data_IF_222272529431
#
_entry.id   IF_222272529431
#
_cell.length_a   1.000
_cell.length_b   1.000
_cell.length_c   1.000
_cell.angle_alpha   90.00
_cell.angle_beta   90.00
_cell.angle_gamma   90.00
#
_symmetry.space_group_name_H-M   'P 1'
#
loop_
_entity.id
_entity.type
_entity.pdbx_description
1 polymer ?
#
# COMPACT_ATOMS: atom_id res chain seq x y z
N UNK A 1 7.60 -23.98 41.02
CA UNK A 1 8.10 -23.14 40.30
C UNK A 1 8.32 -23.18 38.49
N UNK A 2 7.92 -22.70 37.82
CA UNK A 2 8.06 -22.79 36.29
C UNK A 2 9.79 -22.28 36.30
N UNK A 3 10.60 -22.80 35.69
CA UNK A 3 11.81 -21.59 35.19
C UNK A 3 11.38 -20.99 33.95
N UNK A 4 11.67 -19.41 34.11
CA UNK A 4 10.80 -18.78 32.78
C UNK A 4 12.25 -18.33 31.95
N UNK A 5 11.78 -19.45 30.88
CA UNK A 5 13.05 -19.40 29.62
C UNK A 5 13.08 -17.92 29.42
N UNK A 6 14.00 -17.50 29.42
CA UNK A 6 14.60 -15.91 28.66
C UNK A 6 14.74 -16.43 26.91
N UNK A 7 14.09 -15.28 26.55
CA UNK A 7 14.24 -15.40 25.16
C UNK A 7 15.31 -14.01 24.66
N UNK A 8 16.36 -15.05 23.88
CA UNK A 8 17.44 -14.28 23.02
C UNK A 8 17.29 -12.93 21.79
N UNK A 9 16.25 -11.97 22.39
CA UNK A 9 15.67 -11.22 21.00
C UNK A 9 17.15 -9.84 21.09
N UNK A 10 16.89 -9.52 19.73
CA UNK A 10 17.41 -8.13 19.72
C UNK A 10 16.17 -6.84 19.89
N UNK A 11 16.05 -6.74 21.57
CA UNK A 11 14.82 -5.64 21.70
C UNK A 11 14.94 -4.18 21.39
N UNK A 12 16.01 -3.79 20.89
CA UNK A 12 16.89 -2.02 20.21
C UNK A 12 16.41 -2.31 19.16
N UNK A 13 16.61 -3.37 18.17
CA UNK A 13 16.00 -3.22 16.59
C UNK A 13 14.91 -3.29 16.49
N UNK A 14 13.91 -4.54 17.24
CA UNK A 14 12.85 -4.70 17.02
C UNK A 14 12.09 -3.23 17.90
N UNK A 15 12.53 -2.85 19.09
CA UNK A 15 11.89 -1.55 19.31
C UNK A 15 11.98 -0.27 18.78
N UNK A 16 12.92 -0.24 18.09
CA UNK A 16 13.43 1.08 16.97
C UNK A 16 11.97 0.74 16.13
N UNK A 17 12.49 -0.12 15.33
CA UNK A 17 11.28 -0.43 14.55
C UNK A 17 9.30 -0.35 15.13
N UNK A 18 9.31 -0.88 16.34
CA UNK A 18 7.93 -0.65 17.03
C UNK A 18 7.71 0.88 17.19
N UNK A 19 8.67 1.78 17.63
CA UNK A 19 8.73 3.28 17.77
C UNK A 19 8.09 3.78 16.72
N UNK A 20 9.14 3.49 15.43
CA UNK A 20 8.76 4.33 14.17
C UNK A 20 7.52 3.91 13.43
N UNK A 21 7.32 2.82 13.30
CA UNK A 21 5.94 2.04 13.16
C UNK A 21 4.84 2.60 13.69
N UNK A 22 4.56 3.09 14.70
CA UNK A 22 3.97 3.51 15.78
C UNK A 22 3.78 5.40 14.86
N UNK A 23 4.54 5.52 15.03
CA UNK A 23 5.22 6.92 14.13
C UNK A 23 4.22 7.47 13.07
N UNK A 24 4.79 6.49 12.03
CA UNK A 24 4.12 6.27 10.99
C UNK A 24 2.56 5.96 10.09
N UNK A 25 2.32 4.74 11.47
CA UNK A 25 0.84 4.33 11.48
C UNK A 25 0.30 5.57 11.85
N UNK A 26 0.28 6.52 13.56
CA UNK A 26 -0.06 7.33 13.62
C UNK A 26 -0.37 8.32 12.50
N UNK A 27 0.53 8.65 11.85
CA UNK A 27 1.22 10.20 10.80
C UNK A 27 -0.08 9.19 9.47
N UNK A 28 0.38 7.94 9.18
CA UNK A 28 -0.54 7.53 8.30
C UNK A 28 -2.45 7.66 8.15
N UNK A 29 -2.88 7.61 9.48
CA UNK A 29 -4.35 7.35 9.89
C UNK A 29 -5.34 8.75 10.18
N UNK A 30 -3.90 9.72 10.66
CA UNK A 30 -4.20 11.08 10.37
C UNK A 30 -4.12 11.89 9.35
N UNK A 31 -3.53 11.52 8.50
CA UNK A 31 -3.96 12.61 7.28
C UNK A 31 -4.19 11.81 6.41
N UNK A 32 -5.71 10.90 6.65
CA UNK A 32 -6.58 10.99 5.77
C UNK A 32 -7.90 11.91 6.13
N UNK A 33 -7.90 12.78 4.73
CA UNK A 33 -8.90 13.71 4.34
C UNK A 33 -10.44 12.98 4.67
N UNK A 34 -10.95 14.18 5.09
CA UNK A 34 -12.94 13.78 4.86
C UNK A 34 -13.03 12.57 6.08
N UNK A 35 -12.05 12.37 7.09
CA UNK A 35 -12.37 11.12 8.01
C UNK A 35 -12.62 11.75 9.13
N UNK A 36 -13.93 11.43 9.98
CA UNK A 36 -14.36 11.67 11.62
C UNK A 36 -13.42 11.65 12.35
N UNK A 37 -13.27 12.58 13.33
CA UNK A 37 -12.47 12.07 14.70
C UNK A 37 -12.45 11.07 15.31
N UNK A 38 -13.64 10.09 15.16
CA UNK A 38 -14.36 8.93 15.51
C UNK A 38 -13.77 8.05 14.47
N UNK A 39 -14.04 7.73 13.14
CA UNK A 39 -13.08 7.29 12.55
C UNK A 39 -11.34 7.37 13.06
N UNK A 40 -11.27 8.65 12.32
CA UNK A 40 -9.83 8.31 12.93
C UNK A 40 -8.94 7.41 14.34
N UNK A 41 -9.91 8.10 15.53
CA UNK A 41 -9.54 7.33 16.73
C UNK A 41 -9.93 5.88 16.44
N UNK A 42 -10.59 5.34 15.48
CA UNK A 42 -11.08 3.74 15.63
C UNK A 42 -9.98 3.09 14.83
N UNK A 43 -9.90 3.69 13.29
CA UNK A 43 -8.43 3.28 12.80
C UNK A 43 -6.81 3.48 13.70
N UNK A 44 -6.60 4.09 14.29
CA UNK A 44 -5.74 4.37 14.82
C UNK A 44 -5.41 3.32 16.00
N UNK A 45 -6.54 3.08 16.81
CA UNK A 45 -6.49 1.89 17.82
C UNK A 45 -5.95 0.41 17.17
N UNK A 46 -6.38 0.32 15.82
CA UNK A 46 -6.01 -0.82 14.89
C UNK A 46 -5.03 -0.72 14.24
N UNK A 47 -4.16 0.27 14.03
CA UNK A 47 -3.55 0.56 13.58
C UNK A 47 -1.95 0.12 14.29
N UNK A 48 -2.07 0.85 15.78
CA UNK A 48 -1.61 0.20 16.83
C UNK A 48 -1.60 -1.18 17.23
N UNK A 49 -2.33 -2.01 17.51
CA UNK A 49 -2.86 -3.19 17.58
C UNK A 49 -1.84 -4.14 16.74
N UNK A 50 -2.24 -3.36 15.25
CA UNK A 50 -1.38 -4.40 14.25
C UNK A 50 0.01 -4.16 14.07
N UNK A 51 -0.08 -2.90 14.33
CA UNK A 51 2.10 -2.52 14.36
C UNK A 51 2.75 -3.64 15.89
N UNK A 52 2.11 -3.39 16.98
CA UNK A 52 2.14 -4.39 18.19
C UNK A 52 2.41 -5.57 18.15
N UNK A 53 0.91 -6.32 16.91
CA UNK A 53 1.09 -7.87 16.74
C UNK A 53 2.04 -7.89 15.85
N UNK A 54 2.16 -7.21 14.61
CA UNK A 54 3.50 -7.42 13.44
C UNK A 54 4.96 -7.56 13.81
N UNK A 55 5.06 -6.59 14.80
CA UNK A 55 6.52 -6.52 15.97
C UNK A 55 6.84 -7.85 16.63
N UNK A 56 6.06 -7.92 16.98
CA UNK A 56 5.95 -9.14 18.10
C UNK A 56 6.09 -10.33 17.23
N UNK A 57 5.64 -10.67 16.24
CA UNK A 57 5.52 -11.59 15.26
C UNK A 57 6.93 -11.87 14.69
N UNK A 58 7.87 -11.06 14.09
CA UNK A 58 8.49 -10.56 13.49
C UNK A 58 9.85 -11.14 14.60
N UNK A 59 9.67 -10.55 15.96
CA UNK A 59 10.34 -11.05 17.02
C UNK A 59 10.55 -12.06 17.56
N UNK A 60 9.23 -13.00 17.46
CA UNK A 60 9.16 -14.06 17.94
C UNK A 60 10.20 -15.72 16.70
N UNK A 61 9.52 -14.91 15.40
CA UNK A 61 9.90 -15.73 14.26
C UNK A 61 11.45 -15.41 14.29
N UNK A 62 12.44 -14.40 14.79
CA UNK A 62 13.52 -14.25 14.59
C UNK A 62 14.18 -15.63 15.57
N UNK A 63 13.77 -15.38 16.49
CA UNK A 63 14.06 -16.67 17.96
C UNK A 63 13.95 -18.10 16.93
N UNK A 64 12.89 -17.67 16.28
CA UNK A 64 13.02 -19.64 15.93
C UNK A 64 13.95 -19.64 14.83
N UNK A 65 13.72 -18.97 14.08
CA UNK A 65 14.59 -18.70 12.32
C UNK A 65 15.87 -19.06 12.93
N UNK A 66 16.64 -18.26 13.90
CA UNK A 66 18.12 -18.23 14.90
C UNK A 66 17.89 -19.62 15.20
N UNK A 67 17.35 -20.09 15.92
CA UNK A 67 17.35 -21.77 16.82
C UNK A 67 17.39 -22.92 16.09
N UNK A 68 16.79 -23.04 14.82
CA UNK A 68 16.36 -23.69 14.06
C UNK A 68 16.90 -23.42 12.31
N UNK A 69 17.64 -23.03 12.29
CA UNK A 69 17.89 -22.58 10.52
C UNK A 69 19.05 -22.30 10.43
N UNK A 70 19.87 -22.15 9.46
CA UNK A 70 20.95 -21.76 9.15
C UNK A 70 20.98 -20.22 9.18
N UNK A 71 22.54 -20.02 9.76
CA UNK A 71 22.78 -18.55 10.31
C UNK A 71 22.38 -17.76 8.39
N UNK A 72 22.68 -18.19 7.30
CA UNK A 72 22.48 -17.30 5.96
C UNK A 72 20.46 -17.08 6.17
N UNK A 73 19.59 -17.97 6.59
CA UNK A 73 18.50 -17.60 6.46
C UNK A 73 18.13 -17.12 7.46
N UNK A 74 19.02 -16.71 8.65
CA UNK A 74 18.25 -15.61 9.45
C UNK A 74 18.61 -14.35 8.89
N UNK A 75 19.88 -14.45 8.77
CA UNK A 75 20.23 -12.99 7.56
C UNK A 75 19.67 -12.68 6.96
N UNK A 76 19.19 -13.27 5.49
CA UNK A 76 17.79 -13.36 5.28
C UNK A 76 16.73 -12.41 5.59
N UNK A 77 16.31 -13.64 6.50
CA UNK A 77 15.00 -12.83 7.51
C UNK A 77 15.33 -11.24 8.07
N UNK A 78 16.32 -11.42 8.54
CA UNK A 78 16.45 -9.85 8.93
C UNK A 78 16.47 -8.91 7.96
N UNK A 79 17.10 -9.12 6.81
CA UNK A 79 16.93 -8.22 5.52
C UNK A 79 15.55 -8.21 5.34
N UNK A 80 15.08 -8.79 5.42
CA UNK A 80 13.83 -8.78 4.57
C UNK A 80 12.51 -8.38 5.46
N UNK A 81 12.66 -8.72 6.78
CA UNK A 81 12.03 -7.26 7.87
C UNK A 81 12.56 -5.79 7.82
N UNK A 82 13.61 -5.95 7.54
CA UNK A 82 14.17 -4.55 7.13
C UNK A 82 13.54 -3.85 6.07
N UNK A 83 13.61 -4.47 4.75
CA UNK A 83 12.52 -4.01 3.46
C UNK A 83 11.01 -4.08 3.83
N UNK A 84 10.60 -4.42 4.45
CA UNK A 84 9.31 -4.59 4.91
C UNK A 84 8.82 -3.38 6.06
N UNK A 85 9.89 -3.14 6.36
CA UNK A 85 9.77 -2.05 7.52
C UNK A 85 9.73 -0.67 6.61
N UNK A 86 10.55 -0.47 5.17
CA UNK A 86 11.04 0.37 4.52
C UNK A 86 9.69 0.44 3.94
N UNK A 87 8.90 -0.34 3.32
CA UNK A 87 7.58 -0.19 2.12
C UNK A 87 6.62 0.21 3.53
N UNK A 88 6.52 0.37 4.62
CA UNK A 88 5.99 1.28 5.50
C UNK A 88 5.97 2.70 5.40
N UNK A 89 7.26 3.29 5.25
CA UNK A 89 7.88 4.70 5.27
C UNK A 89 7.02 4.98 3.86
N UNK A 90 7.27 4.07 2.83
CA UNK A 90 7.66 4.48 1.10
C UNK A 90 5.67 4.73 0.99
N UNK A 91 5.50 3.46 1.83
CA UNK A 91 3.85 3.33 1.31
C UNK A 91 3.06 4.72 2.28
N UNK A 92 3.27 5.27 3.51
CA UNK A 92 3.15 6.62 3.88
C UNK A 92 2.80 7.66 2.79
N UNK A 93 4.15 7.59 2.20
CA UNK A 93 4.40 8.54 0.98
C UNK A 93 3.96 8.39 -0.29
N UNK A 94 3.46 7.48 -0.68
CA UNK A 94 2.82 6.81 -1.96
C UNK A 94 1.23 7.00 -1.52
N UNK A 95 0.70 6.84 -0.65
CA UNK A 95 -1.16 6.82 0.05
C UNK A 95 -0.84 8.68 -0.42
N UNK A 96 0.05 9.47 0.30
CA UNK A 96 -0.19 10.89 0.36
C UNK A 96 -0.12 11.43 -1.24
N UNK A 97 0.75 10.93 -2.22
CA UNK A 97 0.59 11.51 -3.08
C UNK A 97 0.24 11.00 -4.45
N UNK A 98 -0.08 9.46 -4.34
CA UNK A 98 -0.94 9.22 -5.60
C UNK A 98 -2.07 8.29 -4.65
N UNK A 99 -2.21 7.99 -3.30
CA UNK A 99 -3.28 7.47 -3.42
C UNK A 99 -3.26 6.06 -3.32
N UNK A 100 -1.93 5.11 -3.32
CA UNK A 100 -1.65 4.24 -3.96
C UNK A 100 -0.68 3.58 -2.93
N UNK A 101 -0.88 2.00 -2.42
CA UNK A 101 0.20 1.55 -1.83
C UNK A 101 1.29 0.25 -2.37
N UNK A 102 2.23 0.51 -2.02
CA UNK A 102 3.67 -0.66 -2.20
C UNK A 102 3.15 -1.42 -3.37
N UNK A 103 2.36 -2.32 -2.99
CA UNK A 103 1.90 -3.79 -3.15
C UNK A 103 0.86 -3.42 -4.76
N UNK A 104 -0.07 -2.26 -4.57
CA UNK A 104 -0.45 -1.96 -5.52
C UNK A 104 0.59 -1.92 -6.86
N UNK A 105 1.82 -0.91 -6.69
CA UNK A 105 2.76 -0.45 -7.26
C UNK A 105 3.48 -2.26 -7.90
N UNK A 106 3.41 -3.15 -6.93
CA UNK A 106 4.21 -4.04 -7.41
C UNK A 106 3.27 -4.96 -8.34
N UNK A 107 1.86 -4.49 -8.06
CA UNK A 107 0.90 -5.53 -8.75
C UNK A 107 0.69 -4.76 -10.65
N UNK A 108 1.10 -3.61 -10.79
CA UNK A 108 1.11 -3.03 -11.57
C UNK A 108 2.52 -3.56 -12.26
N UNK A 109 3.69 -3.41 -11.88
CA UNK A 109 5.04 -3.44 -12.42
C UNK A 109 5.14 -5.03 -12.76
N UNK A 110 3.98 -5.51 -11.99
CA UNK A 110 4.00 -7.35 -12.19
C UNK A 110 3.45 -7.75 -13.53
N UNK A 111 2.22 -7.05 -13.73
CA UNK A 111 0.86 -7.21 -14.84
C UNK A 111 1.29 -6.87 -16.09
N UNK A 112 2.71 -6.16 -16.37
CA UNK A 112 3.36 -5.38 -17.41
C UNK A 112 4.26 -6.25 -17.77
N UNK A 113 4.29 -6.14 -19.76
CA UNK A 113 5.32 -7.29 -19.98
C UNK A 113 6.55 -6.33 -20.00
N UNK A 114 7.65 -7.07 -19.90
CA UNK A 114 8.65 -6.31 -19.82
C UNK A 114 9.73 -5.28 -21.00
N UNK A 115 8.59 -5.32 -22.25
CA UNK A 115 9.15 -4.02 -23.27
C UNK A 115 8.16 -2.90 -22.61
N UNK A 116 6.91 -3.22 -22.81
CA UNK A 116 6.06 -1.81 -21.76
C UNK A 116 6.75 -1.13 -20.17
N UNK A 117 7.35 -2.13 -19.50
CA UNK A 117 7.50 -1.82 -18.48
C UNK A 117 9.10 -0.82 -18.66
N UNK A 118 9.87 -1.06 -20.04
CA UNK A 118 10.73 -0.27 -20.73
C UNK A 118 10.51 0.74 -20.82
N UNK A 119 9.31 0.73 -21.60
CA UNK A 119 8.77 1.77 -22.31
C UNK A 119 7.42 2.84 -21.10
N UNK A 120 7.40 2.71 -20.28
CA UNK A 120 6.93 3.55 -19.06
C UNK A 120 8.28 3.76 -18.42
N UNK A 121 9.19 2.97 -18.54
CA UNK A 121 10.77 3.93 -17.66
C UNK A 121 10.94 4.77 -18.75
N UNK A 122 11.10 5.00 -19.94
CA UNK A 122 11.64 5.79 -21.18
C UNK A 122 10.24 6.90 -21.00
N UNK A 123 9.11 6.72 -20.65
CA UNK A 123 7.77 7.79 -20.77
C UNK A 123 7.89 8.68 -19.37
N UNK A 124 8.63 8.48 -18.13
CA UNK A 124 9.13 9.30 -17.58
C UNK A 124 9.44 10.14 -17.61
N UNK A 125 10.56 10.52 -18.90
CA UNK A 125 11.92 11.63 -18.93
C UNK A 125 12.98 11.17 -18.00
N UNK A 126 12.62 10.25 -16.73
CA UNK A 126 14.24 10.24 -16.13
C UNK A 126 15.12 9.74 -16.88
N UNK A 127 16.31 10.28 -17.21
CA UNK A 127 17.21 8.83 -17.57
C UNK A 127 17.61 7.41 -16.61
N UNK A 128 17.75 6.86 -18.09
CA UNK A 128 18.05 5.37 -17.69
C UNK A 128 19.27 5.36 -16.48
N UNK A 129 20.03 6.53 -16.33
CA UNK A 129 21.22 6.00 -15.20
C UNK A 129 20.84 6.24 -14.03
N UNK A 130 19.68 7.30 -13.92
CA UNK A 130 19.26 7.48 -12.52
C UNK A 130 18.52 6.16 -12.11
N UNK A 131 17.66 5.32 -12.91
CA UNK A 131 17.00 4.33 -12.77
C UNK A 131 17.82 2.84 -12.60
N UNK A 132 19.38 2.88 -12.50
CA UNK A 132 20.26 2.00 -12.67
C UNK A 132 20.83 2.55 -11.12
N UNK A 133 20.81 3.70 -10.73
CA UNK A 133 21.40 4.19 -9.59
C UNK A 133 20.54 4.12 -8.28
N UNK A 134 19.25 4.42 -8.77
CA UNK A 134 17.81 3.97 -7.90
C UNK A 134 17.84 2.17 -7.57
N UNK A 135 18.20 1.25 -8.63
CA UNK A 135 17.82 -0.04 -7.84
C UNK A 135 18.96 -0.38 -7.53
N UNK A 136 20.32 0.33 -7.68
CA UNK A 136 21.76 -0.32 -7.23
C UNK A 136 21.24 0.31 -5.40
N UNK A 137 20.29 1.49 -4.90
CA UNK A 137 20.71 1.84 -3.89
C UNK A 137 19.22 0.88 -3.40
N UNK A 138 18.19 0.97 -3.87
CA UNK A 138 17.55 -0.42 -3.47
C UNK A 138 17.97 -1.60 -3.34
N UNK A 139 18.42 -2.09 -3.60
CA UNK A 139 19.74 -3.17 -3.53
C UNK A 139 20.66 -3.31 -2.07
N UNK A 140 20.85 -1.87 -1.82
CA UNK A 140 21.68 -1.61 -0.51
C UNK A 140 21.08 -1.66 0.78
N UNK A 141 19.66 -1.42 0.47
CA UNK A 141 18.57 -1.68 1.62
C UNK A 141 19.06 -2.54 2.43
N UNK A 142 19.14 -3.81 1.94
CA UNK A 142 18.74 -5.48 2.89
C UNK A 142 20.13 -5.18 3.60
N UNK A 143 21.53 -4.99 3.13
CA UNK A 143 22.47 -5.14 3.80
C UNK A 143 22.57 -3.26 5.02
N UNK A 144 22.07 -2.94 4.56
CA UNK A 144 21.92 -1.76 5.69
C UNK A 144 20.96 -1.96 7.11
N UNK A 145 20.08 -3.14 6.53
CA UNK A 145 18.91 -3.25 7.62
C UNK A 145 19.95 -4.41 8.50
N UNK A 146 20.74 -5.44 8.02
CA UNK A 146 21.28 -6.20 8.26
C UNK A 146 23.01 -5.59 9.00
N UNK A 147 23.35 -4.71 8.90
CA UNK A 147 24.26 -3.29 9.42
C UNK A 147 23.51 -3.14 10.77
N UNK A 148 22.47 -2.17 11.11
CA UNK A 148 22.06 -2.31 11.97
C UNK A 148 21.52 -3.07 12.95
N UNK A 149 21.18 -4.37 12.39
CA UNK A 149 20.46 -5.24 13.29
C UNK A 149 21.77 -6.02 13.85
N UNK A 150 23.63 -6.30 13.15
CA UNK A 150 24.49 -6.18 13.81
C UNK A 150 25.05 -5.23 14.87
N UNK A 151 24.99 -3.97 14.75
CA UNK A 151 25.27 -2.77 15.76
C UNK A 151 23.96 -2.98 16.92
N UNK A 152 22.93 -3.31 16.89
CA UNK A 152 21.85 -3.12 17.58
C UNK A 152 22.02 -3.91 18.54
N UNK A 153 22.60 -5.26 18.27
CA UNK A 153 22.75 -6.65 18.91
C UNK A 153 23.55 -6.61 19.05
N UNK A 154 25.03 -6.31 19.41
CA UNK A 154 26.26 -5.27 20.06
C UNK A 154 25.88 -4.98 21.24
N UNK A 155 24.49 -3.67 21.34
CA UNK A 155 24.58 -3.16 22.43
C UNK A 155 23.07 -3.90 23.47
N UNK A 156 22.20 -4.75 22.73
CA UNK A 156 21.46 -5.62 23.02
C UNK A 156 22.58 -5.96 24.07
N UNK A 157 23.07 -6.89 24.10
CA UNK A 157 24.08 -7.79 24.49
C UNK A 157 24.61 -7.38 26.25
N UNK A 158 24.97 -6.26 26.11
CA UNK A 158 25.43 -4.87 27.03
C UNK A 158 24.11 -5.41 28.15
N UNK A 159 23.04 -5.09 27.68
CA UNK A 159 22.05 -4.88 28.66
C UNK A 159 20.84 -5.66 28.57
N UNK A 160 20.96 -7.36 29.37
CA UNK A 160 19.83 -8.30 29.32
C UNK A 160 18.56 -7.34 29.73
N UNK A 161 17.62 -7.40 28.88
CA UNK A 161 15.63 -7.05 29.71
C UNK A 161 15.26 -8.76 29.21
N UNK A 162 14.77 -8.99 30.63
CA UNK A 162 14.32 -10.18 30.25
C UNK A 162 12.88 -10.15 29.74
N UNK A 163 13.12 -10.61 28.44
CA UNK A 163 11.66 -10.75 27.89
C UNK A 163 11.28 -12.48 28.11
N UNK A 164 10.20 -12.61 28.70
CA UNK A 164 9.92 -14.02 28.66
C UNK A 164 8.45 -14.14 27.56
N UNK A 165 8.42 -15.97 27.58
CA UNK A 165 7.82 -16.07 26.58
C UNK A 165 6.00 -15.92 26.79
N UNK A 166 6.03 -16.06 28.19
CA UNK A 166 4.56 -15.76 28.43
C UNK A 166 3.93 -14.59 28.07
N UNK A 167 4.90 -13.17 27.74
CA UNK A 167 4.37 -12.05 27.39
C UNK A 167 4.00 -11.94 25.58
N UNK A 168 4.38 -12.80 25.16
CA UNK A 168 4.58 -13.23 23.52
C UNK A 168 3.27 -13.91 23.31
N UNK A 169 3.18 -14.91 24.55
CA UNK A 169 1.27 -15.60 24.12
C UNK A 169 0.30 -14.52 24.25
N UNK A 170 0.97 -13.92 25.53
CA UNK A 170 -0.15 -12.80 25.65
C UNK A 170 -0.87 -11.83 24.74
N UNK A 171 0.43 -11.52 24.28
CA UNK A 171 0.24 -10.67 23.04
C UNK A 171 -0.70 -11.33 22.13
N UNK A 172 -0.09 -12.50 21.19
CA UNK A 172 -0.90 -13.07 20.45
C UNK A 172 -2.23 -13.68 20.62
N UNK A 173 -2.74 -13.72 21.89
CA UNK A 173 -4.03 -13.60 22.06
C UNK A 173 -4.97 -12.73 22.48
N UNK A 174 -4.66 -11.79 22.91
CA UNK A 174 -5.03 -10.46 23.82
C UNK A 174 -5.12 -9.57 22.95
N UNK A 175 -4.32 -9.19 22.06
CA UNK A 175 -4.10 -7.94 20.96
C UNK A 175 -4.90 -8.46 20.07
N UNK A 176 -5.61 -9.58 18.85
CA UNK A 176 -6.17 -9.82 18.42
C UNK A 176 -7.96 -9.79 18.52
N UNK A 177 -7.88 -10.48 19.90
CA UNK A 177 -9.49 -10.44 20.70
C UNK A 177 -9.63 -8.98 20.69
N UNK A 178 -8.36 -8.10 21.45
CA UNK A 178 -8.91 -6.75 22.18
C UNK A 178 -9.51 -5.94 20.71
N UNK A 179 -8.68 -6.28 19.73
CA UNK A 179 -8.96 -5.75 17.83
C UNK A 179 -10.50 -6.22 17.38
N UNK A 180 -10.95 -7.48 17.75
CA UNK A 180 -11.98 -8.14 17.32
C UNK A 180 -13.38 -7.02 18.66
N UNK A 181 -12.74 -7.50 19.61
CA UNK A 181 -14.09 -6.92 20.75
C UNK A 181 -14.05 -5.36 20.05
N UNK A 182 -13.12 -4.64 19.40
CA UNK A 182 -12.95 -3.09 19.59
C UNK A 182 -14.38 -2.80 18.64
N UNK A 183 -13.85 -3.42 17.69
CA UNK A 183 -14.62 -3.36 16.51
C UNK A 183 -15.93 -3.74 16.26
N UNK A 184 -16.36 -5.20 16.73
CA UNK A 184 -17.66 -5.25 17.04
C UNK A 184 -18.68 -4.39 17.68
N UNK A 185 -17.90 -3.11 18.61
CA UNK A 185 -18.37 -2.42 19.42
C UNK A 185 -18.44 -1.10 18.47
N UNK A 186 -17.35 -0.74 17.72
CA UNK A 186 -17.53 0.28 16.70
C UNK A 186 -17.98 0.34 15.43
N UNK A 187 -17.98 -0.76 14.82
CA UNK A 187 -18.45 -0.83 13.64
C UNK A 187 -20.26 -0.42 12.94
N UNK A 188 -20.90 -0.31 14.19
CA UNK A 188 -22.40 0.64 14.09
C UNK A 188 -22.08 2.06 13.38
N UNK A 189 -20.72 2.85 13.97
CA UNK A 189 -20.59 3.98 14.37
C UNK A 189 -19.02 4.35 12.63
N UNK A 190 -19.23 3.14 12.00
CA UNK A 190 -18.05 4.06 11.51
C UNK A 190 -18.89 4.35 9.76
N UNK A 191 -18.72 5.47 9.04
CA UNK A 191 -19.42 5.66 7.92
C UNK A 191 -18.45 4.59 6.87
N UNK A 192 -18.90 4.23 5.93
CA UNK A 192 -18.95 2.99 5.09
C UNK A 192 -18.17 3.91 3.83
N UNK A 193 -18.46 5.13 3.56
CA UNK A 193 -17.54 5.59 2.39
C UNK A 193 -16.16 6.42 2.91
N UNK A 194 -16.16 6.78 4.25
CA UNK A 194 -14.42 6.28 4.52
C UNK A 194 -13.39 5.33 5.04
N UNK A 195 -14.58 4.35 4.48
CA UNK A 195 -13.80 2.89 5.57
C UNK A 195 -12.90 2.15 4.44
N UNK A 196 -12.48 2.52 2.96
CA UNK A 196 -11.66 2.39 2.32
C UNK A 196 -10.63 3.18 2.55
N UNK A 197 -10.63 4.36 2.00
CA UNK A 197 -9.15 5.19 2.69
C UNK A 197 -8.71 4.98 3.97
N UNK A 198 -9.16 5.22 4.76
CA UNK A 198 -8.91 4.67 6.34
C UNK A 198 -7.95 3.43 6.48
N UNK A 199 -8.70 2.08 5.99
CA UNK A 199 -8.12 1.01 5.72
C UNK A 199 -6.71 0.50 5.62
N UNK A 200 -6.92 1.45 4.53
CA UNK A 200 -5.56 1.63 3.08
C UNK A 200 -4.37 2.35 3.99
N UNK A 201 -4.35 3.06 4.95
CA UNK A 201 -3.54 3.37 5.96
C UNK A 201 -3.20 2.76 7.02
N UNK A 202 -3.78 1.53 6.88
CA UNK A 202 -3.42 0.51 8.58
C UNK A 202 -2.14 -0.08 7.74
N UNK A 203 -1.23 -0.40 8.37
CA UNK A 203 0.12 -1.68 8.28
C UNK A 203 -0.41 -2.51 7.69
N UNK A 204 -1.24 -3.14 7.83
CA UNK A 204 -1.94 -4.50 6.97
C UNK A 204 -3.07 -4.23 6.00
N UNK A 205 -3.61 -3.12 5.93
CA UNK A 205 -4.94 -2.66 5.15
C UNK A 205 -5.38 -3.65 5.22
N UNK A 206 -5.73 -4.33 6.39
CA UNK A 206 -7.08 -5.07 6.51
C UNK A 206 -7.72 -4.82 7.91
N UNK A 207 -9.14 -4.86 8.29
CA UNK A 207 -9.74 -5.33 9.58
C UNK A 207 -10.77 -6.34 9.22
N UNK A 208 -11.70 -6.88 10.74
CA UNK A 208 -11.73 -8.23 10.82
C UNK A 208 -13.39 -8.18 10.10
N UNK A 209 -13.71 -7.02 9.91
CA UNK A 209 -15.43 -6.92 9.58
C UNK A 209 -15.49 -5.55 8.73
N UNK A 210 -15.68 -6.01 7.58
CA UNK A 210 -16.02 -4.92 6.60
C UNK A 210 -17.15 -4.37 7.04
N UNK A 211 -17.40 -3.14 7.05
CA UNK A 211 -19.15 -2.59 6.81
C UNK A 211 -19.57 -3.23 5.43
N UNK A 212 -20.78 -3.25 5.21
CA UNK A 212 -21.46 -2.97 4.50
C UNK A 212 -21.95 -1.66 3.36
N UNK A 213 -20.72 -1.97 2.58
CA UNK A 213 -20.81 -1.01 1.25
C UNK A 213 -21.79 -0.73 0.84
N UNK A 214 -22.96 0.07 0.49
CA UNK A 214 -24.30 0.20 0.04
C UNK A 214 -23.80 -0.03 -1.75
N UNK A 215 -23.49 -1.03 -1.86
CA UNK A 215 -23.75 -1.45 -2.87
C UNK A 215 -25.07 -1.36 -3.96
N UNK A 216 -25.09 -0.03 -4.84
CA UNK A 216 -25.92 0.06 -5.67
C UNK A 216 -26.23 -0.98 -6.59
N UNK A 217 -27.79 -1.74 -6.30
CA UNK A 217 -27.86 -2.94 -7.10
C UNK A 217 -28.24 -2.23 -8.18
N UNK A 218 -26.99 -1.93 -9.56
CA UNK A 218 -27.14 -1.91 -10.92
C UNK A 218 -27.43 -3.04 -11.06
N UNK A 219 -28.65 -3.42 -11.75
CA UNK A 219 -29.17 -4.63 -12.17
C UNK A 219 -28.17 -5.05 -13.50
N UNK A 220 -27.93 -3.82 -14.26
CA UNK A 220 -27.38 -3.50 -15.51
C UNK A 220 -26.05 -4.12 -15.13
N UNK A 221 -25.52 -5.67 -15.66
CA UNK A 221 -24.53 -6.30 -15.71
C UNK A 221 -24.13 -5.32 -16.99
N UNK A 222 -22.49 -4.61 -16.68
CA UNK A 222 -21.93 -4.17 -17.80
C UNK A 222 -21.53 -5.39 -18.90
N UNK A 223 -22.06 -5.53 -19.93
CA UNK A 223 -21.45 -6.72 -21.13
C UNK A 223 -20.31 -6.58 -20.95
N UNK A 224 -19.52 -7.72 -20.56
CA UNK A 224 -18.02 -7.80 -20.87
C UNK A 224 -17.61 -7.16 -22.24
N UNK A 225 -16.31 -6.07 -22.12
CA UNK A 225 -15.73 -5.64 -23.22
C UNK A 225 -15.83 -6.81 -24.24
N UNK A 226 -15.82 -6.54 -25.54
CA UNK A 226 -15.08 -7.42 -26.10
C UNK A 226 -13.63 -7.44 -26.35
N UNK A 227 -13.33 -8.62 -26.76
CA UNK A 227 -11.73 -8.85 -26.51
C UNK A 227 -11.11 -7.83 -27.94
N UNK A 228 -10.25 -7.08 -27.73
CA UNK A 228 -9.86 -6.04 -28.75
C UNK A 228 -9.21 -6.89 -29.83
N UNK A 229 -8.77 -8.07 -30.06
CA UNK A 229 -8.52 -8.89 -31.02
C UNK A 229 -10.13 -9.18 -32.09
N UNK A 230 -11.41 -9.51 -31.14
CA UNK A 230 -12.74 -9.16 -31.89
C UNK A 230 -12.87 -8.19 -32.56
N UNK A 231 -12.77 -7.24 -31.87
CA UNK A 231 -13.04 -5.86 -32.53
C UNK A 231 -12.30 -5.18 -33.60
N UNK A 232 -11.11 -5.46 -33.77
CA UNK A 232 -10.31 -5.13 -34.82
C UNK A 232 -10.58 -5.79 -35.83
N UNK A 233 -10.91 -7.09 -35.39
CA UNK A 233 -11.66 -7.97 -36.66
C UNK A 233 -12.74 -7.70 -37.26
N UNK A 234 -13.55 -7.14 -36.12
CA UNK A 234 -15.13 -6.94 -36.67
C UNK A 234 -14.38 -5.62 -37.89
N UNK A 235 -13.72 -4.75 -37.21
CA UNK A 235 -13.31 -3.80 -37.86
C UNK A 235 -13.24 -3.50 -39.46
N UNK A 236 -12.13 -4.71 -39.46
CA UNK A 236 -11.13 -4.86 -40.68
C UNK A 236 -12.47 -5.85 -41.39
N UNK A 237 -13.33 -6.73 -40.96
CA UNK A 237 -14.41 -7.35 -42.08
C UNK A 237 -15.04 -6.58 -42.20
N UNK A 238 -16.19 -5.66 -42.03
CA UNK A 238 -16.51 -4.32 -42.32
C UNK A 238 -15.73 -3.52 -43.48
N UNK A 239 -15.81 -3.92 -44.70
CA UNK A 239 -15.77 -3.65 -45.63
C UNK A 239 -16.57 -2.19 -45.99
N UNK A 240 -16.00 -1.30 -45.16
CA UNK A 240 -16.53 0.32 -44.96
C UNK A 240 -16.76 0.91 -46.45
N UNK A 241 -17.36 0.77 -47.30
CA UNK A 241 -17.11 1.67 -48.51
C UNK A 241 -17.77 2.75 -48.20
N UNK A 242 -17.02 3.88 -47.58
CA UNK A 242 -17.47 5.25 -47.86
C UNK A 242 -17.00 6.08 -49.23
N UNK A 243 -17.84 6.28 -49.84
CA UNK A 243 -17.47 7.38 -50.70
C UNK A 243 -16.74 8.47 -50.67
N UNK A 244 -16.91 8.61 -49.53
CA UNK A 244 -15.59 10.15 -48.92
C UNK A 244 -15.51 9.65 -47.79
N UNK A 245 -14.26 9.38 -47.77
CA UNK A 245 -13.41 9.41 -46.24
C UNK A 245 -13.24 10.93 -45.68
N UNK A 246 -14.01 11.67 -44.85
CA UNK A 246 -13.52 13.11 -44.30
C UNK A 246 -12.43 12.39 -42.84
N UNK A 247 -11.77 13.28 -43.41
CA UNK A 247 -10.36 13.51 -41.74
C UNK A 247 -11.61 13.63 -41.11
N UNK A 248 -11.28 12.58 -39.87
CA UNK A 248 -11.56 12.92 -38.54
C UNK A 248 -10.19 13.53 -37.42
N UNK A 249 -10.68 14.29 -37.00
CA UNK A 249 -9.89 14.79 -35.88
C UNK A 249 -10.24 14.84 -34.75
N UNK A 250 -9.78 13.66 -33.78
CA UNK A 250 -9.98 13.42 -32.06
C UNK A 250 -8.94 14.16 -31.77
N UNK A 251 -9.37 15.00 -30.89
CA UNK A 251 -8.93 15.89 -29.49
C UNK A 251 -9.11 15.33 -28.52
N UNK A 252 -8.31 14.66 -27.82
CA UNK A 252 -8.71 14.17 -26.70
C UNK A 252 -8.12 15.00 -25.28
N UNK A 253 -8.63 16.16 -25.00
CA UNK A 253 -8.08 16.79 -23.44
C UNK A 253 -7.96 16.41 -22.58
N UNK A 254 -7.20 16.15 -21.48
CA UNK A 254 -6.46 15.57 -20.46
C UNK A 254 -7.59 16.75 -19.48
N UNK A 255 -8.65 16.33 -18.46
CA UNK A 255 -8.78 17.38 -17.85
C UNK A 255 -9.79 18.22 -17.63
N UNK A 256 -10.54 18.25 -18.56
CA UNK A 256 -11.21 18.96 -19.41
C UNK A 256 -12.60 18.83 -18.43
N UNK A 257 -12.54 19.82 -17.79
CA UNK A 257 -14.34 20.36 -17.05
C UNK A 257 -15.09 21.16 -17.65
N UNK A 258 -16.21 20.52 -17.88
CA UNK A 258 -17.32 21.78 -18.46
C UNK A 258 -17.83 23.06 -17.60
N UNK A 259 -16.98 23.06 -17.12
CA UNK A 259 -17.44 24.15 -15.87
C UNK A 259 -16.58 25.35 -16.47
N UNK A 260 -14.88 24.48 -16.44
CA UNK A 260 -14.35 25.79 -17.00
C UNK A 260 -14.64 26.65 -18.74
N UNK A 261 -15.13 26.07 -19.34
CA UNK A 261 -15.22 26.01 -20.80
C UNK A 261 -16.20 27.48 -20.87
N UNK A 262 -15.92 28.53 -20.27
CA UNK A 262 -16.74 29.99 -20.03
C UNK A 262 -15.97 30.73 -21.82
N UNK A 263 -17.35 32.01 -21.96
CA UNK A 263 -16.67 32.55 -23.04
C UNK A 263 -15.14 33.66 -22.70
N UNK A 264 -15.12 33.35 -21.42
CA UNK A 264 -13.79 34.41 -20.91
C UNK A 264 -12.54 33.33 -20.61
N UNK A 265 -12.68 32.29 -20.40
CA UNK A 265 -11.38 31.22 -20.39
C UNK A 265 -11.25 30.42 -21.42
N UNK A 266 -12.41 30.21 -22.19
CA UNK A 266 -12.00 29.31 -23.07
C UNK A 266 -13.11 29.62 -24.88
N UNK A 267 -12.75 30.93 -25.09
CA UNK A 267 -13.78 31.11 -25.69
C UNK A 267 -13.73 30.08 -27.02
N UNK A 268 -12.91 29.94 -28.03
CA UNK A 268 -12.68 28.99 -29.01
C UNK A 268 -13.63 27.54 -28.85
N UNK A 269 -13.57 27.20 -27.33
CA UNK A 269 -14.24 26.20 -27.31
C UNK A 269 -15.47 25.97 -26.97
N UNK A 270 -16.41 27.53 -26.54
CA UNK A 270 -17.39 27.85 -26.51
C UNK A 270 -18.12 28.06 -27.41
N UNK A 271 -17.83 28.84 -28.40
CA UNK A 271 -17.65 29.11 -29.95
C UNK A 271 -18.13 27.81 -30.70
N UNK A 272 -17.21 26.77 -30.50
CA UNK A 272 -17.27 25.87 -31.20
C UNK A 272 -18.49 24.36 -30.68
N UNK A 273 -18.72 24.57 -29.33
CA UNK A 273 -19.96 24.07 -28.49
C UNK A 273 -21.06 24.52 -29.19
N UNK A 274 -21.36 25.92 -29.22
CA UNK A 274 -22.56 26.54 -29.41
C UNK A 274 -22.77 26.17 -31.50
N UNK A 275 -21.83 26.36 -32.05
CA UNK A 275 -21.56 25.99 -33.56
C UNK A 275 -21.76 24.52 -34.07
N UNK A 276 -21.23 23.67 -33.46
CA UNK A 276 -21.18 22.18 -34.04
C UNK A 276 -21.86 21.25 -32.97
N UNK A 277 -22.28 21.44 -31.71
CA UNK A 277 -22.75 20.33 -31.26
C UNK A 277 -24.37 20.31 -30.27
N UNK A 278 -25.00 19.56 -31.35
CA UNK A 278 -26.63 19.42 -30.96
C UNK A 278 -26.91 18.68 -30.28
#
# INVERSE_FOLDING_TARGET
>A
MRRKNHLDINYLYFGIFFIVGIIISTLGVLDVKNSSNYSKAFFLVYAYGQTVFEITSFAILSVIIKKYMPKIVFTIFIAFTFIFFISHIIDLVLLKIMDMTVWDGVSIALDENLENFIEMLHTTGIPFYAWIIFGILMLSLPFLGIFIYKVTDLFSKKRKIPLYQEHFIQIFLCVPLALFIWEFKAAKSINANNYDSNSRALPWKLTFMQPDILKTQTKLALKKPKNEKDTLALINTKDLKIDKKPNIFIFVIESLRSDYITSDTAPNMTTFKNENVS
#
